data_IF_189981499802
#
_entry.id   IF_189981499802
#
_cell.length_a   1.000
_cell.length_b   1.000
_cell.length_c   1.000
_cell.angle_alpha   90.00
_cell.angle_beta   90.00
_cell.angle_gamma   90.00
#
_symmetry.space_group_name_H-M   'P 1'
#
loop_
_entity.id
_entity.type
_entity.pdbx_description
1 polymer ?
#
# COMPACT_ATOMS: atom_id res chain seq x y z
N UNK A 1 1.49 -10.58 19.71
CA UNK A 1 0.67 -10.81 20.46
C UNK A 1 -0.28 -10.85 20.06
N UNK A 2 -0.67 -11.91 19.91
CA UNK A 2 -2.54 -11.70 19.55
C UNK A 2 -3.74 -10.80 20.43
N UNK A 3 -3.80 -9.87 20.06
CA UNK A 3 -5.09 -9.40 20.47
C UNK A 3 -6.14 -9.69 20.40
N UNK A 4 -6.62 -10.80 20.99
CA UNK A 4 -8.22 -10.80 21.17
C UNK A 4 -8.99 -9.69 21.82
N UNK A 5 -9.96 -8.87 21.23
CA UNK A 5 -10.64 -8.14 22.30
C UNK A 5 -12.59 -8.66 22.38
N UNK A 6 -12.31 -9.40 23.38
CA UNK A 6 -13.54 -9.65 23.82
C UNK A 6 -14.29 -9.36 24.76
N UNK A 7 -15.47 -8.58 24.79
CA UNK A 7 -16.61 -8.49 25.31
C UNK A 7 -17.88 -9.23 25.55
N UNK A 8 -18.37 -9.73 27.28
CA UNK A 8 -19.30 -10.81 27.12
C UNK A 8 -19.40 -11.95 26.01
N UNK A 9 -20.69 -11.89 25.31
CA UNK A 9 -20.73 -13.19 24.33
C UNK A 9 -19.65 -13.04 23.31
N UNK A 10 -18.67 -12.09 23.23
CA UNK A 10 -17.68 -12.39 21.81
C UNK A 10 -17.41 -13.68 21.76
N UNK A 11 -16.64 -14.00 23.18
CA UNK A 11 -15.94 -15.81 22.64
C UNK A 11 -17.06 -16.90 22.84
N UNK A 12 -18.29 -16.86 22.13
CA UNK A 12 -19.39 -17.58 21.79
C UNK A 12 -19.06 -18.08 20.53
N UNK A 13 -18.30 -16.95 19.91
CA UNK A 13 -18.42 -17.52 17.84
C UNK A 13 -17.39 -18.28 18.10
N UNK A 14 -15.96 -18.23 18.23
CA UNK A 14 -15.05 -19.59 18.32
C UNK A 14 -15.50 -20.56 19.13
N UNK A 15 -15.88 -20.29 19.76
CA UNK A 15 -16.27 -21.79 20.45
C UNK A 15 -17.34 -22.29 19.83
N UNK A 16 -18.52 -21.72 19.39
CA UNK A 16 -19.09 -22.45 18.54
C UNK A 16 -18.61 -23.16 17.02
N UNK A 17 -17.73 -22.43 16.63
CA UNK A 17 -16.77 -23.00 15.67
C UNK A 17 -16.11 -24.49 15.83
N UNK A 18 -15.88 -24.61 16.97
CA UNK A 18 -14.84 -25.29 17.39
C UNK A 18 -16.27 -26.76 17.78
N UNK A 19 -17.40 -25.92 18.13
CA UNK A 19 -18.35 -27.11 18.92
C UNK A 19 -18.77 -27.77 17.37
N UNK A 20 -19.87 -27.07 16.64
CA UNK A 20 -19.98 -27.18 15.67
C UNK A 20 -18.97 -28.29 14.15
N UNK A 21 -17.94 -27.76 14.61
CA UNK A 21 -16.86 -29.10 13.29
C UNK A 21 -16.64 -30.23 14.21
N UNK A 22 -16.36 -30.35 15.88
CA UNK A 22 -16.33 -31.70 16.22
C UNK A 22 -17.98 -32.19 16.73
N UNK A 23 -19.37 -31.33 16.45
CA UNK A 23 -19.99 -32.12 17.27
C UNK A 23 -20.76 -32.59 15.57
N UNK A 24 -20.09 -32.49 14.21
CA UNK A 24 -20.65 -32.87 12.86
C UNK A 24 -19.57 -33.82 12.45
N UNK A 25 -18.12 -33.60 13.14
CA UNK A 25 -17.42 -34.89 13.06
C UNK A 25 -17.87 -36.30 14.09
N UNK A 26 -18.15 -36.20 15.05
CA UNK A 26 -19.03 -36.69 16.08
C UNK A 26 -19.98 -37.61 15.53
N UNK A 27 -21.01 -36.81 14.77
CA UNK A 27 -22.08 -37.13 14.12
C UNK A 27 -22.04 -38.10 13.02
N UNK A 28 -20.69 -37.95 12.18
CA UNK A 28 -20.36 -38.28 11.16
C UNK A 28 -20.25 -39.54 11.59
N UNK A 29 -19.09 -39.60 12.79
CA UNK A 29 -18.56 -41.21 13.06
C UNK A 29 -19.66 -42.06 13.45
N UNK A 30 -20.44 -41.60 14.44
CA UNK A 30 -21.83 -42.52 15.08
C UNK A 30 -22.43 -43.31 13.44
N UNK A 31 -22.49 -42.32 12.39
CA UNK A 31 -23.48 -42.70 11.13
C UNK A 31 -22.72 -43.85 10.40
N UNK A 32 -21.15 -44.16 10.65
CA UNK A 32 -20.52 -44.77 9.82
C UNK A 32 -19.97 -45.87 11.06
N UNK A 33 -20.72 -45.74 12.16
CA UNK A 33 -20.50 -47.24 13.46
C UNK A 33 -19.03 -46.99 14.09
N UNK A 34 -18.35 -45.44 13.12
CA UNK A 34 -16.46 -45.46 13.88
C UNK A 34 -15.87 -45.99 13.13
N UNK A 35 -16.53 -46.89 11.76
CA UNK A 35 -15.13 -47.60 10.72
C UNK A 35 -14.78 -46.45 9.71
N UNK A 36 -15.06 -45.27 9.62
CA UNK A 36 -14.61 -44.24 8.39
C UNK A 36 -14.23 -43.15 9.27
N UNK A 37 -13.20 -41.96 9.80
CA UNK A 37 -12.79 -40.97 10.29
C UNK A 37 -12.83 -39.90 9.05
N UNK A 38 -13.00 -40.16 7.80
CA UNK A 38 -13.28 -39.41 6.17
C UNK A 38 -14.54 -38.67 6.16
N UNK A 39 -15.59 -39.95 6.68
CA UNK A 39 -16.80 -39.34 6.71
C UNK A 39 -17.48 -38.41 7.61
N UNK A 40 -16.84 -39.20 8.90
CA UNK A 40 -16.58 -38.08 10.12
C UNK A 40 -16.21 -36.45 9.74
N UNK A 41 -14.95 -36.20 9.05
CA UNK A 41 -13.99 -35.26 8.76
C UNK A 41 -15.20 -34.63 8.13
N UNK A 42 -15.57 -35.34 6.59
CA UNK A 42 -16.18 -34.37 5.77
C UNK A 42 -17.65 -33.87 6.00
N UNK A 43 -18.47 -34.41 6.83
CA UNK A 43 -19.59 -34.19 8.07
C UNK A 43 -19.08 -33.11 8.72
N UNK A 44 -18.05 -32.72 9.59
CA UNK A 44 -17.80 -32.17 10.21
C UNK A 44 -17.71 -30.76 9.54
N UNK A 45 -17.03 -30.54 8.27
CA UNK A 45 -16.41 -29.74 6.99
C UNK A 45 -18.00 -29.27 6.37
N UNK A 46 -18.71 -30.30 6.15
CA UNK A 46 -20.10 -30.03 5.42
C UNK A 46 -21.00 -28.33 6.62
N UNK A 47 -21.19 -29.43 7.69
CA UNK A 47 -21.69 -28.61 8.69
C UNK A 47 -20.68 -27.31 8.73
N UNK A 48 -19.66 -26.94 8.89
CA UNK A 48 -19.16 -25.85 9.15
C UNK A 48 -19.38 -25.00 7.95
N UNK A 49 -19.11 -24.87 6.54
CA UNK A 49 -19.85 -24.49 5.64
C UNK A 49 -21.33 -23.92 5.61
N UNK A 50 -22.24 -25.08 5.74
CA UNK A 50 -23.62 -24.62 5.66
C UNK A 50 -23.95 -23.59 6.89
N UNK A 51 -23.17 -23.81 7.91
CA UNK A 51 -23.16 -22.70 9.30
C UNK A 51 -22.39 -21.67 9.23
N UNK A 52 -21.54 -21.16 8.66
CA UNK A 52 -21.06 -19.89 8.17
C UNK A 52 -21.65 -18.67 8.10
N UNK A 53 -23.25 -18.86 7.10
CA UNK A 53 -23.94 -18.04 7.17
C UNK A 53 -24.28 -17.68 8.67
N UNK A 54 -24.65 -18.12 9.16
CA UNK A 54 -25.13 -18.28 10.59
C UNK A 54 -24.37 -17.28 11.59
N UNK A 55 -23.03 -17.97 11.44
CA UNK A 55 -21.59 -17.06 12.10
C UNK A 55 -21.69 -15.78 11.99
N UNK A 56 -21.73 -15.45 10.63
CA UNK A 56 -21.71 -13.70 10.02
C UNK A 56 -22.88 -13.42 11.01
N UNK A 57 -24.38 -13.73 10.91
CA UNK A 57 -25.07 -13.32 11.32
C UNK A 57 -24.73 -12.77 12.54
N UNK A 58 -24.38 -13.94 13.67
CA UNK A 58 -23.91 -13.53 14.86
C UNK A 58 -23.55 -12.60 15.09
N UNK A 59 -22.28 -12.76 14.35
CA UNK A 59 -20.84 -11.52 14.30
C UNK A 59 -21.72 -10.06 13.95
N UNK A 60 -22.59 -9.95 13.64
CA UNK A 60 -23.60 -8.64 12.89
C UNK A 60 -24.20 -8.64 14.21
N UNK A 61 -24.87 -9.59 14.98
CA UNK A 61 -25.68 -9.22 15.79
C UNK A 61 -24.79 -8.63 16.80
N UNK A 62 -23.66 -9.15 17.30
CA UNK A 62 -23.11 -8.96 18.28
C UNK A 62 -22.34 -7.49 18.35
N UNK A 63 -21.96 -7.36 17.07
CA UNK A 63 -21.32 -5.85 16.49
C UNK A 63 -22.51 -4.46 16.34
N UNK A 64 -23.80 -4.43 16.69
CA UNK A 64 -24.41 -3.75 16.18
C UNK A 64 -25.03 -3.82 17.79
N UNK A 65 -25.60 -2.31 18.13
CA UNK A 65 -26.82 -1.85 19.09
C UNK A 65 -27.72 -1.50 18.78
N UNK A 66 -29.32 -1.77 19.03
CA UNK A 66 -30.07 -1.10 18.42
C UNK A 66 -30.53 0.01 19.68
N UNK A 67 -30.74 1.20 18.63
CA UNK A 67 -30.86 2.68 19.21
C UNK A 67 -31.96 3.25 18.95
N UNK A 68 -32.54 4.29 19.29
CA UNK A 68 -34.02 4.75 19.09
C UNK A 68 -33.81 5.55 17.59
N UNK A 69 -32.58 6.25 17.12
CA UNK A 69 -31.92 6.30 16.11
C UNK A 69 -32.30 5.40 14.79
N UNK A 70 -32.30 4.07 15.24
CA UNK A 70 -31.76 3.12 14.27
C UNK A 70 -31.00 1.80 14.81
N UNK A 71 -29.95 1.15 13.98
CA UNK A 71 -28.94 0.62 14.42
C UNK A 71 -27.82 0.91 14.07
N UNK A 72 -27.05 0.85 14.95
CA UNK A 72 -25.43 1.28 15.43
C UNK A 72 -24.39 0.16 15.13
N UNK A 73 -23.72 0.10 13.78
CA UNK A 73 -22.64 -0.99 14.33
C UNK A 73 -21.46 -0.40 15.23
N UNK A 74 -21.01 -1.23 15.77
CA UNK A 74 -19.51 -1.00 16.77
C UNK A 74 -18.45 -2.42 16.00
N UNK A 75 -17.07 -2.07 16.50
CA UNK A 75 -16.11 -3.21 16.25
C UNK A 75 -15.55 -3.62 17.79
N UNK A 76 -16.51 -3.80 18.82
CA UNK A 76 -16.15 -4.35 20.02
C UNK A 76 -16.02 -5.41 20.08
N UNK A 77 -16.29 -6.70 19.68
CA UNK A 77 -15.96 -7.77 18.95
C UNK A 77 -14.77 -8.27 18.02
N UNK A 78 -13.58 -8.35 18.53
CA UNK A 78 -12.69 -8.43 17.43
C UNK A 78 -11.92 -9.61 17.18
N UNK A 79 -11.27 -9.91 16.10
CA UNK A 79 -10.41 -11.22 16.16
C UNK A 79 -8.85 -10.35 15.46
N UNK A 80 -7.96 -10.65 15.46
CA UNK A 80 -6.73 -9.98 15.20
C UNK A 80 -7.40 -8.74 14.83
N UNK A 81 -7.83 -7.62 15.26
CA UNK A 81 -8.30 -6.17 14.99
C UNK A 81 -9.42 -6.38 14.28
N UNK A 82 -9.84 -7.68 13.65
CA UNK A 82 -11.41 -7.79 12.69
C UNK A 82 -12.30 -8.39 13.45
N UNK A 83 -13.78 -7.03 12.85
CA UNK A 83 -14.97 -7.42 13.35
C UNK A 83 -15.19 -9.30 13.47
N UNK A 84 -15.61 -9.70 14.55
CA UNK A 84 -16.27 -11.02 14.85
C UNK A 84 -17.22 -11.29 13.48
N UNK A 85 -17.70 -10.52 12.93
CA UNK A 85 -18.32 -10.97 11.48
C UNK A 85 -17.72 -11.57 10.28
N UNK A 86 -16.15 -11.17 10.37
CA UNK A 86 -15.49 -11.95 9.40
C UNK A 86 -14.63 -12.83 9.90
N UNK A 87 -15.16 -13.85 10.90
CA UNK A 87 -14.53 -14.86 11.68
C UNK A 87 -15.60 -15.67 10.87
N UNK A 88 -16.14 -15.97 9.78
CA UNK A 88 -16.50 -16.52 8.96
C UNK A 88 -15.56 -17.26 7.98
N UNK A 89 -14.87 -16.55 7.40
CA UNK A 89 -13.81 -16.49 6.64
C UNK A 89 -12.73 -17.97 6.76
N UNK A 90 -12.07 -17.42 8.25
CA UNK A 90 -11.24 -18.56 8.56
C UNK A 90 -12.29 -19.93 8.62
N UNK A 91 -13.49 -19.51 9.17
CA UNK A 91 -14.34 -21.30 9.27
C UNK A 91 -14.29 -21.78 7.78
N UNK A 92 -14.91 -21.12 6.88
CA UNK A 92 -14.97 -21.30 5.59
C UNK A 92 -13.99 -21.81 4.82
N UNK A 93 -12.80 -21.63 5.32
CA UNK A 93 -11.10 -22.13 4.56
C UNK A 93 -10.99 -23.34 5.36
N UNK A 94 -10.88 -23.32 6.82
CA UNK A 94 -10.58 -25.08 7.56
C UNK A 94 -11.89 -26.08 7.06
N UNK A 95 -13.37 -25.88 7.03
CA UNK A 95 -13.89 -26.32 6.30
C UNK A 95 -13.38 -26.96 4.61
N UNK A 96 -13.11 -25.81 4.03
CA UNK A 96 -12.51 -26.36 2.56
C UNK A 96 -11.28 -27.38 2.74
N UNK A 97 -10.41 -26.93 3.40
CA UNK A 97 -8.94 -27.61 4.13
C UNK A 97 -9.68 -29.13 3.86
N UNK A 98 -10.24 -29.25 4.99
CA UNK A 98 -10.54 -30.49 5.69
C UNK A 98 -11.11 -31.22 4.85
N UNK A 99 -12.55 -30.76 4.09
CA UNK A 99 -13.53 -31.53 3.56
C UNK A 99 -12.69 -31.72 1.79
N UNK A 100 -11.93 -31.26 1.79
CA UNK A 100 -11.08 -31.07 0.15
C UNK A 100 -9.86 -32.63 0.31
N UNK A 101 -9.17 -32.76 1.98
CA UNK A 101 -8.71 -34.41 2.13
C UNK A 101 -9.29 -35.18 2.35
N UNK A 102 -10.59 -35.03 3.30
CA UNK A 102 -11.30 -36.13 3.65
C UNK A 102 -11.96 -36.51 2.23
N UNK A 103 -12.42 -35.94 1.41
CA UNK A 103 -12.79 -35.95 -0.06
C UNK A 103 -11.67 -36.49 -0.76
N UNK A 104 -10.68 -36.12 -1.09
CA UNK A 104 -9.77 -36.44 -2.10
C UNK A 104 -9.32 -38.11 -1.21
N UNK A 105 -9.27 -38.16 -0.13
CA UNK A 105 -8.61 -39.77 0.35
C UNK A 105 -10.38 -40.32 -0.11
N UNK A 106 -11.29 -39.95 0.18
CA UNK A 106 -11.93 -41.51 -0.10
C UNK A 106 -12.60 -41.69 -1.58
N UNK A 107 -12.27 -40.82 -2.90
CA UNK A 107 -12.57 -40.77 -3.81
C UNK A 107 -11.52 -40.82 -4.62
N UNK A 108 -10.58 -39.78 -5.35
CA UNK A 108 -9.51 -39.54 -5.77
C UNK A 108 -9.02 -38.12 -5.39
N UNK A 109 -7.88 -38.21 -5.24
CA UNK A 109 -6.98 -36.77 -5.24
C UNK A 109 -7.59 -35.87 -5.75
N UNK A 110 -8.31 -36.03 -7.20
CA UNK A 110 -8.42 -35.07 -8.12
C UNK A 110 -9.78 -34.56 -7.60
N UNK A 111 -10.64 -35.25 -7.08
CA UNK A 111 -11.96 -34.11 -6.15
C UNK A 111 -11.55 -33.81 -5.35
N UNK A 112 -10.86 -34.01 -4.51
CA UNK A 112 -10.70 -33.35 -3.53
C UNK A 112 -9.85 -31.94 -3.94
N UNK A 113 -8.94 -31.88 -5.05
CA UNK A 113 -8.26 -30.76 -5.62
C UNK A 113 -9.33 -30.06 -6.36
N UNK A 114 -10.18 -30.48 -7.19
CA UNK A 114 -11.57 -29.70 -7.44
C UNK A 114 -12.17 -28.67 -6.24
N UNK A 115 -12.68 -29.47 -5.23
CA UNK A 115 -13.10 -28.95 -4.37
C UNK A 115 -12.14 -27.69 -3.78
N UNK A 116 -10.63 -28.00 -3.53
CA UNK A 116 -9.93 -27.08 -2.64
C UNK A 116 -9.39 -26.11 -3.61
N UNK A 117 -9.35 -26.00 -4.73
CA UNK A 117 -8.86 -24.85 -5.62
C UNK A 117 -10.08 -24.11 -6.33
N UNK A 118 -10.89 -24.93 -7.05
CA UNK A 118 -12.01 -24.84 -7.76
C UNK A 118 -13.09 -24.10 -7.01
N UNK A 119 -13.12 -24.39 -5.55
CA UNK A 119 -13.86 -23.57 -5.02
C UNK A 119 -13.98 -21.85 -4.54
N UNK A 120 -12.35 -21.84 -3.22
CA UNK A 120 -11.82 -20.63 -3.81
C UNK A 120 -11.40 -19.70 -4.75
N UNK A 121 -11.29 -20.08 -5.85
CA UNK A 121 -11.16 -19.14 -6.94
C UNK A 121 -12.85 -19.08 -7.11
N UNK A 122 -13.52 -19.90 -7.61
CA UNK A 122 -14.84 -19.45 -7.98
C UNK A 122 -15.55 -18.54 -6.94
N UNK A 123 -15.33 -18.70 -5.61
CA UNK A 123 -15.55 -17.52 -4.73
C UNK A 123 -14.72 -16.56 -5.17
N UNK A 124 -13.57 -16.07 -5.66
CA UNK A 124 -12.86 -15.08 -5.58
C UNK A 124 -13.21 -14.43 -6.53
N UNK A 125 -13.39 -15.15 -7.94
CA UNK A 125 -14.17 -15.00 -9.05
C UNK A 125 -15.76 -14.24 -8.71
N UNK A 126 -16.21 -14.71 -8.07
CA UNK A 126 -18.04 -14.15 -8.16
C UNK A 126 -17.83 -12.95 -6.89
N UNK A 127 -16.78 -13.19 -5.88
CA UNK A 127 -16.44 -12.05 -5.20
C UNK A 127 -16.17 -10.61 -5.99
N UNK A 128 -15.09 -10.89 -6.73
CA UNK A 128 -14.54 -9.78 -7.65
C UNK A 128 -15.80 -9.49 -8.77
N UNK A 129 -16.77 -10.27 -9.10
CA UNK A 129 -17.74 -9.60 -9.79
C UNK A 129 -18.86 -8.93 -9.31
N UNK A 130 -18.87 -9.08 -8.07
CA UNK A 130 -19.96 -8.17 -7.12
C UNK A 130 -19.30 -7.11 -5.98
N UNK A 131 -17.92 -6.94 -5.94
CA UNK A 131 -16.96 -6.33 -5.21
C UNK A 131 -16.85 -4.74 -6.75
N UNK A 132 -17.30 -5.11 -8.03
CA UNK A 132 -17.20 -4.20 -9.45
C UNK A 132 -19.02 -3.69 -9.09
N UNK A 133 -19.89 -4.23 -8.24
CA UNK A 133 -21.35 -4.05 -8.10
C UNK A 133 -21.21 -2.35 -6.88
N UNK A 134 -20.60 -3.15 -6.32
CA UNK A 134 -20.80 -2.45 -4.33
C UNK A 134 -19.64 -1.97 -4.25
N UNK A 135 -19.75 -0.57 -3.67
CA UNK A 135 -18.33 0.52 -2.86
C UNK A 135 -18.12 -0.44 -1.32
N UNK A 136 -17.90 -1.69 -1.38
CA UNK A 136 -17.49 -2.22 -0.35
C UNK A 136 -16.14 -2.09 0.15
N UNK A 137 -16.03 -1.65 1.63
CA UNK A 137 -14.57 -0.40 2.18
C UNK A 137 -13.87 -1.95 2.29
N UNK A 138 -12.80 -1.64 3.38
CA UNK A 138 -11.01 -2.43 3.19
C UNK A 138 -11.35 -3.69 3.81
N UNK A 139 -12.57 -4.39 3.49
CA UNK A 139 -12.93 -6.06 4.11
C UNK A 139 -12.34 -6.99 3.04
N UNK A 140 -11.77 -6.49 1.74
CA UNK A 140 -11.15 -7.62 0.15
C UNK A 140 -10.07 -7.80 1.00
N UNK A 141 -8.94 -7.42 2.10
CA UNK A 141 -7.48 -7.47 1.86
C UNK A 141 -6.84 -8.60 2.69
N UNK A 142 -8.00 -8.93 3.86
CA UNK A 142 -7.68 -9.52 4.63
C UNK A 142 -8.21 -10.76 4.17
N UNK A 143 -9.80 -11.10 3.54
CA UNK A 143 -10.25 -11.82 2.99
C UNK A 143 -9.16 -12.64 2.00
N UNK A 144 -8.59 -11.92 1.55
CA UNK A 144 -7.14 -12.28 0.12
C UNK A 144 -5.93 -12.78 1.31
N UNK A 145 -5.60 -12.08 1.88
CA UNK A 145 -4.68 -12.47 3.05
C UNK A 145 -5.00 -14.15 3.47
N UNK A 146 -6.19 -14.15 3.77
CA UNK A 146 -6.33 -15.65 4.53
C UNK A 146 -6.45 -16.85 3.31
N UNK A 147 -7.35 -16.65 2.43
CA UNK A 147 -7.15 -17.60 1.41
C UNK A 147 -5.95 -17.35 0.65
N UNK A 148 -4.48 -16.82 0.90
CA UNK A 148 -3.61 -17.06 0.43
C UNK A 148 -2.95 -17.85 1.34
N UNK A 149 -2.33 -17.71 2.69
CA UNK A 149 -2.13 -18.69 3.57
C UNK A 149 -2.79 -19.89 4.23
N UNK A 150 -3.94 -20.24 3.45
CA UNK A 150 -4.65 -21.37 3.38
C UNK A 150 -4.38 -22.01 1.97
N UNK A 151 -4.21 -21.33 0.94
CA UNK A 151 -3.86 -21.95 -0.46
C UNK A 151 -2.24 -22.68 0.06
N UNK A 152 -1.50 -21.98 0.67
CA UNK A 152 -0.31 -22.48 1.12
C UNK A 152 -0.25 -23.67 1.98
N UNK A 153 -0.83 -23.96 3.13
CA UNK A 153 -1.32 -25.02 4.05
C UNK A 153 -1.93 -26.27 3.24
N UNK A 154 -2.87 -25.65 2.44
CA UNK A 154 -3.21 -26.95 1.69
C UNK A 154 -2.70 -27.60 0.31
N UNK A 155 -1.46 -26.87 0.77
CA UNK A 155 -0.86 -26.89 -0.69
C UNK A 155 0.60 -28.12 -0.21
N UNK A 156 0.78 -27.73 1.16
CA UNK A 156 1.86 -28.44 2.25
C UNK A 156 1.29 -29.92 2.27
N UNK A 157 0.01 -29.84 3.08
CA UNK A 157 -0.61 -30.94 3.24
C UNK A 157 -1.18 -32.07 2.23
N UNK A 158 -1.20 -31.34 0.78
CA UNK A 158 -1.05 -32.54 0.25
C UNK A 158 0.19 -33.25 -0.74
N UNK A 159 1.35 -32.17 -0.72
CA UNK A 159 2.68 -32.72 -0.86
C UNK A 159 3.21 -33.95 -0.26
N UNK A 160 2.21 -33.84 0.95
CA UNK A 160 2.63 -35.10 1.89
C UNK A 160 1.90 -36.57 1.61
N UNK A 161 0.65 -36.53 0.36
CA UNK A 161 -0.49 -37.53 0.46
C UNK A 161 -0.29 -37.84 -1.28
N UNK A 162 0.59 -37.07 -1.98
CA UNK A 162 1.02 -37.27 -3.48
C UNK A 162 2.52 -37.22 -3.75
N UNK A 163 2.99 -37.56 -5.08
CA UNK A 163 4.13 -37.59 -5.36
C UNK A 163 4.85 -36.13 -4.98
N UNK A 164 6.38 -36.58 -3.91
CA UNK A 164 6.05 -34.78 -3.98
C UNK A 164 6.24 -33.22 -4.94
N UNK A 165 7.22 -34.68 -6.00
CA UNK A 165 6.94 -32.81 -7.38
C UNK A 165 5.87 -32.27 -7.44
N UNK A 166 4.82 -33.09 -7.20
CA UNK A 166 3.13 -32.23 -7.76
C UNK A 166 3.42 -31.39 -6.63
N UNK A 167 3.11 -31.78 -5.23
CA UNK A 167 3.16 -30.56 -3.92
C UNK A 167 3.98 -29.42 -4.05
N UNK A 168 5.29 -29.56 -4.79
CA UNK A 168 5.82 -28.37 -4.98
C UNK A 168 5.62 -27.32 -6.14
N UNK A 169 5.05 -28.20 -7.54
CA UNK A 169 4.79 -27.11 -8.71
C UNK A 169 3.78 -26.57 -8.07
N UNK A 170 2.45 -27.21 -7.20
CA UNK A 170 1.35 -26.40 -7.24
C UNK A 170 1.60 -25.55 -5.87
N UNK A 171 1.84 -25.99 -5.07
CA UNK A 171 2.98 -25.20 -4.22
C UNK A 171 2.82 -23.10 -4.75
N UNK A 172 4.05 -24.07 -5.40
CA UNK A 172 4.76 -22.87 -6.27
C UNK A 172 3.63 -21.90 -7.09
N UNK A 173 2.91 -22.22 -7.35
CA UNK A 173 1.68 -21.66 -8.60
C UNK A 173 1.01 -20.92 -7.72
N UNK A 174 0.18 -21.46 -6.58
CA UNK A 174 -0.45 -21.03 -5.44
C UNK A 174 0.55 -19.70 -5.10
N UNK A 175 1.47 -19.56 -4.35
CA UNK A 175 2.85 -18.48 -4.14
C UNK A 175 2.63 -17.37 -5.11
N UNK A 176 2.60 -18.01 -6.36
CA UNK A 176 2.79 -16.75 -7.52
C UNK A 176 1.34 -16.21 -7.80
N UNK A 177 0.44 -16.94 -7.67
CA UNK A 177 -1.21 -16.20 -7.83
C UNK A 177 -1.45 -15.50 -6.39
N UNK A 178 -1.04 -16.13 -5.25
CA UNK A 178 -0.99 -14.91 -4.02
C UNK A 178 -0.32 -13.99 -4.06
N UNK A 179 0.85 -13.82 -4.30
CA UNK A 179 1.86 -12.85 -4.83
C UNK A 179 1.23 -11.87 -5.82
N UNK A 180 0.81 -12.37 -6.67
CA UNK A 180 0.15 -11.07 -7.75
C UNK A 180 -0.75 -10.70 -7.77
N UNK A 181 -1.49 -11.22 -6.64
CA UNK A 181 -3.07 -10.42 -5.87
C UNK A 181 -2.25 -9.59 -4.68
N UNK A 182 -1.63 -10.28 -3.71
CA UNK A 182 -0.73 -8.74 -2.89
C UNK A 182 -0.57 -7.73 -3.77
N UNK A 183 0.56 -7.84 -4.64
CA UNK A 183 1.26 -7.01 -5.36
C UNK A 183 -0.31 -6.17 -5.56
N UNK A 184 -1.28 -6.36 -6.67
CA UNK A 184 -2.55 -5.37 -7.19
C UNK A 184 -3.20 -4.91 -6.45
N UNK A 185 -3.44 -5.51 -5.22
CA UNK A 185 -4.30 -5.07 -4.17
C UNK A 185 -3.34 -3.65 -3.89
N UNK A 186 -2.14 -4.26 -3.04
CA UNK A 186 -1.68 -3.19 -2.55
C UNK A 186 -1.38 -1.70 -3.55
N UNK A 187 -0.93 -2.14 -4.89
CA UNK A 187 -1.39 -0.96 -5.93
C UNK A 187 -2.78 -0.21 -5.70
N UNK A 188 -3.54 -0.78 -6.14
CA UNK A 188 -5.17 -0.38 -5.85
C UNK A 188 -5.30 0.53 -4.79
N UNK A 189 -4.96 0.03 -3.82
CA UNK A 189 -4.65 1.01 -2.01
C UNK A 189 -4.01 2.44 -2.20
N UNK A 190 -2.73 2.13 -2.98
CA UNK A 190 -1.91 3.38 -3.25
C UNK A 190 -2.58 4.18 -3.93
N UNK A 191 -2.99 3.79 -5.02
CA UNK A 191 -3.94 4.59 -6.09
C UNK A 191 -4.97 5.21 -5.69
N UNK A 192 -6.27 4.48 -4.67
CA UNK A 192 -7.21 4.69 -4.24
C UNK A 192 -6.78 6.15 -3.50
N UNK A 193 -6.11 6.23 -2.45
CA UNK A 193 -5.70 7.89 -1.59
C UNK A 193 -4.77 8.31 -2.33
N UNK A 194 -4.97 8.70 -3.96
CA UNK A 194 -4.11 9.48 -4.67
C UNK A 194 -5.57 10.22 -6.33
N UNK A 195 -6.45 9.39 -5.65
CA UNK A 195 -7.28 9.31 -6.92
C UNK A 195 -8.18 10.88 -7.08
N UNK A 196 -7.63 11.92 -6.84
CA UNK A 196 -8.04 12.70 -7.06
C UNK A 196 -7.03 13.53 -7.94
N UNK A 197 -6.03 13.26 -7.82
CA UNK A 197 -4.74 13.87 -9.12
C UNK A 197 -5.15 13.29 -10.04
N UNK A 198 -5.95 12.33 -10.73
CA UNK A 198 -6.11 11.85 -12.23
C UNK A 198 -7.08 12.84 -12.62
N UNK A 199 -7.99 13.51 -11.44
CA UNK A 199 -9.26 14.34 -12.31
C UNK A 199 -9.02 15.80 -12.03
N UNK A 200 -8.10 16.22 -11.20
CA UNK A 200 -6.98 17.55 -10.95
C UNK A 200 -6.27 17.82 -12.24
N UNK A 201 -5.78 16.90 -12.98
CA UNK A 201 -4.51 17.08 -13.49
C UNK A 201 -5.42 17.06 -15.08
N UNK A 202 -6.29 16.29 -14.97
CA UNK A 202 -7.25 16.30 -16.50
C UNK A 202 -7.55 17.98 -16.85
N UNK A 203 -7.99 18.56 -15.26
CA UNK A 203 -8.59 19.70 -15.06
C UNK A 203 -7.72 20.98 -15.70
N UNK A 204 -6.27 20.58 -15.26
CA UNK A 204 -5.42 21.63 -15.32
C UNK A 204 -4.83 21.39 -17.85
N UNK A 205 -5.13 20.38 -18.05
CA UNK A 205 -3.97 19.91 -18.96
C UNK A 205 -2.78 19.04 -18.78
N UNK A 206 -2.65 18.66 -17.52
CA UNK A 206 -1.36 17.93 -16.95
C UNK A 206 -1.74 17.05 -17.49
N UNK A 207 -0.30 16.17 -17.56
CA UNK A 207 -0.38 14.86 -17.40
C UNK A 207 -0.07 14.30 -16.34
N UNK A 208 -1.23 12.81 -15.98
CA UNK A 208 -1.30 12.00 -14.76
C UNK A 208 -0.99 10.16 -15.25
N UNK A 209 -0.29 9.33 -14.46
CA UNK A 209 0.01 8.53 -14.63
C UNK A 209 0.40 7.84 -13.47
N UNK A 210 -0.34 6.30 -13.36
CA UNK A 210 -0.58 5.54 -12.01
C UNK A 210 1.33 4.89 -11.61
N UNK A 211 2.13 4.98 -12.69
CA UNK A 211 3.04 4.24 -11.70
C UNK A 211 3.93 4.20 -12.72
N UNK A 212 5.58 4.54 -12.82
CA UNK A 212 6.59 4.72 -13.58
C UNK A 212 8.02 4.16 -12.79
N UNK A 213 8.00 2.72 -13.01
CA UNK A 213 9.28 2.68 -12.24
C UNK A 213 10.91 2.74 -12.94
N UNK A 214 11.20 3.44 -13.75
CA UNK A 214 12.26 4.28 -14.11
C UNK A 214 12.40 5.58 -13.50
N UNK A 215 11.27 6.42 -13.25
CA UNK A 215 11.21 7.64 -12.79
C UNK A 215 12.21 7.93 -11.61
N UNK A 216 12.58 6.96 -11.06
CA UNK A 216 13.16 6.96 -9.71
C UNK A 216 15.02 6.63 -10.21
N UNK A 217 15.18 5.94 -11.09
CA UNK A 217 16.49 5.96 -11.67
C UNK A 217 17.51 7.19 -12.19
N UNK A 218 16.34 8.55 -12.23
CA UNK A 218 17.10 9.50 -12.78
C UNK A 218 17.15 10.23 -11.52
N UNK A 219 17.17 9.69 -10.00
CA UNK A 219 17.64 10.71 -9.14
C UNK A 219 18.31 9.40 -8.30
N UNK A 220 18.83 8.45 -8.90
CA UNK A 220 19.53 7.92 -8.41
C UNK A 220 20.84 7.91 -7.19
N UNK A 221 21.29 9.28 -7.18
CA UNK A 221 22.15 9.97 -6.22
C UNK A 221 21.50 10.38 -4.90
N UNK A 222 20.08 10.81 -5.19
CA UNK A 222 18.91 10.83 -3.96
C UNK A 222 18.35 9.70 -3.26
N UNK A 223 18.55 8.32 -3.94
CA UNK A 223 17.88 7.08 -3.65
C UNK A 223 19.58 6.26 -3.23
N UNK A 224 20.16 6.27 -3.71
CA UNK A 224 21.05 5.18 -3.98
C UNK A 224 20.78 4.25 -4.23
N UNK A 225 21.28 2.75 -3.38
CA UNK A 225 20.41 1.31 -3.68
C UNK A 225 19.19 0.93 -3.81
N UNK A 226 18.20 2.15 -3.15
CA UNK A 226 16.96 2.22 -3.09
C UNK A 226 16.23 2.46 -4.60
N UNK A 227 16.93 3.36 -5.10
CA UNK A 227 16.35 3.73 -6.72
C UNK A 227 15.88 2.95 -7.18
N UNK A 228 15.81 1.48 -7.28
CA UNK A 228 15.37 0.29 -7.81
C UNK A 228 14.02 -0.11 -7.34
N UNK A 229 13.83 0.07 -6.02
CA UNK A 229 13.06 -0.37 -5.17
C UNK A 229 11.60 0.45 -4.66
N UNK A 230 12.17 1.48 -4.96
CA UNK A 230 11.05 2.58 -4.83
C UNK A 230 10.24 2.61 -5.88
N UNK A 231 8.87 2.24 -5.36
CA UNK A 231 7.66 2.07 -6.68
C UNK A 231 7.16 3.61 -6.65
N UNK A 232 7.14 4.43 -7.68
CA UNK A 232 6.80 5.58 -7.36
C UNK A 232 5.08 5.59 -8.38
N UNK A 233 4.26 5.83 -7.86
CA UNK A 233 2.51 5.79 -7.67
C UNK A 233 2.21 7.61 -8.19
N UNK A 234 0.99 7.52 -8.63
CA UNK A 234 0.15 8.57 -8.66
C UNK A 234 0.92 9.71 -9.19
N UNK A 235 1.61 9.70 -10.14
CA UNK A 235 2.84 10.47 -10.86
C UNK A 235 1.83 11.60 -11.14
N UNK A 236 1.90 13.03 -11.62
CA UNK A 236 1.83 14.24 -11.74
C UNK A 236 2.87 15.45 -12.68
N UNK A 237 2.13 15.32 -13.94
CA UNK A 237 3.56 16.37 -14.58
C UNK A 237 3.31 17.30 -15.32
N UNK A 238 3.82 18.53 -15.77
CA UNK A 238 2.93 19.36 -16.50
C UNK A 238 3.58 21.04 -16.39
N UNK A 239 3.28 21.98 -15.98
CA UNK A 239 3.75 23.33 -16.27
C UNK A 239 3.09 24.19 -14.87
N UNK A 240 4.01 24.84 -14.16
CA UNK A 240 3.69 25.45 -13.14
C UNK A 240 4.76 26.75 -13.58
N UNK A 241 3.89 28.12 -13.07
CA UNK A 241 4.73 29.20 -13.25
C UNK A 241 5.91 29.39 -14.94
N UNK A 242 5.55 28.67 -15.68
CA UNK A 242 6.34 28.97 -16.66
C UNK A 242 7.31 27.49 -16.94
N UNK A 243 7.45 26.80 -15.56
CA UNK A 243 8.21 26.11 -15.48
C UNK A 243 7.89 24.57 -15.46
N UNK A 244 8.58 23.68 -16.48
CA UNK A 244 8.08 21.88 -16.32
C UNK A 244 8.29 21.71 -14.94
N UNK A 245 7.47 21.09 -14.83
CA UNK A 245 7.74 19.83 -12.58
C UNK A 245 6.91 18.52 -13.22
N UNK A 246 7.43 17.69 -12.16
CA UNK A 246 6.95 16.02 -11.76
C UNK A 246 6.62 15.78 -10.69
N UNK A 247 5.82 15.72 -9.69
CA UNK A 247 5.61 15.19 -8.18
C UNK A 247 5.16 13.63 -8.49
N UNK A 248 5.34 12.62 -7.30
CA UNK A 248 4.85 11.62 -7.25
C UNK A 248 5.34 11.27 -5.86
N UNK A 249 4.12 10.28 -5.19
CA UNK A 249 4.52 9.12 -4.15
C UNK A 249 5.08 8.06 -4.09
N UNK A 250 6.04 8.20 -3.17
CA UNK A 250 6.53 6.15 -2.64
C UNK A 250 6.02 6.33 -1.38
N UNK A 251 5.83 4.82 -1.28
CA UNK A 251 6.12 4.18 0.24
C UNK A 251 7.87 3.56 0.67
N UNK A 252 8.57 4.19 0.97
CA UNK A 252 9.73 3.59 1.17
C UNK A 252 9.70 2.76 2.11
N UNK A 253 9.33 1.60 1.74
CA UNK A 253 9.62 0.49 2.72
C UNK A 253 8.73 -0.25 3.49
N UNK A 254 8.13 0.81 4.29
CA UNK A 254 7.13 0.70 5.28
C UNK A 254 5.52 1.07 5.29
N UNK A 255 5.15 0.81 6.15
CA UNK A 255 3.80 0.94 5.89
C UNK A 255 3.04 2.57 6.36
N UNK A 256 3.83 3.03 7.36
CA UNK A 256 3.65 4.54 8.31
C UNK A 256 3.98 5.47 7.65
N UNK A 257 4.95 5.69 6.86
CA UNK A 257 5.60 7.20 6.33
C UNK A 257 5.11 6.87 4.74
N UNK A 258 4.09 8.04 4.10
CA UNK A 258 4.07 8.15 2.70
C UNK A 258 4.85 9.41 2.43
N UNK A 259 5.76 9.13 1.19
CA UNK A 259 6.62 10.05 0.91
C UNK A 259 6.26 10.77 -0.93
N UNK A 260 6.35 12.40 -0.74
CA UNK A 260 5.98 12.91 -1.50
C UNK A 260 7.24 13.68 -2.61
N UNK A 261 7.36 13.35 -3.59
CA UNK A 261 8.35 13.89 -4.38
C UNK A 261 7.99 14.96 -5.24
N UNK A 262 8.87 16.25 -5.25
CA UNK A 262 8.52 17.18 -6.11
C UNK A 262 9.50 17.14 -7.27
N UNK A 263 10.15 17.93 -8.19
CA UNK A 263 10.82 17.93 -9.08
C UNK A 263 10.62 19.14 -10.29
N UNK A 264 10.66 20.41 -9.60
CA UNK A 264 10.86 21.48 -11.02
C UNK A 264 12.26 21.62 -11.21
N UNK A 265 12.13 21.18 -13.31
CA UNK A 265 12.86 21.11 -13.77
C UNK A 265 13.33 22.64 -14.48
N UNK A 266 14.72 22.81 -14.17
CA UNK A 266 15.08 24.14 -14.45
C UNK A 266 15.76 24.15 -16.18
N UNK A 267 15.67 25.37 -16.68
CA UNK A 267 15.91 25.63 -17.78
C UNK A 267 17.95 25.72 -18.04
N UNK A 268 18.46 24.88 -17.37
CA UNK A 268 19.97 24.42 -17.23
C UNK A 268 20.13 23.77 -15.85
N UNK A 269 21.20 23.04 -16.16
CA UNK A 269 21.79 22.05 -14.83
C UNK A 269 22.77 23.11 -13.96
N UNK A 270 22.54 22.90 -13.15
CA UNK A 270 23.53 23.28 -11.73
C UNK A 270 24.04 22.63 -11.38
N UNK A 271 25.64 23.01 -10.41
CA UNK A 271 26.20 21.53 -9.20
C UNK A 271 25.50 21.16 -7.96
N UNK A 272 25.26 20.07 -7.62
CA UNK A 272 24.57 19.39 -6.58
C UNK A 272 24.71 20.66 -5.46
N UNK A 273 23.70 20.71 -4.90
CA UNK A 273 23.58 21.53 -3.81
C UNK A 273 22.24 20.96 -2.57
N UNK A 274 22.45 20.83 -1.17
CA UNK A 274 20.94 20.87 -0.77
C UNK A 274 21.06 21.77 0.24
N UNK A 275 20.29 22.60 0.69
CA UNK A 275 19.93 23.36 1.66
C UNK A 275 19.34 22.73 2.88
N UNK A 276 20.02 23.23 4.19
CA UNK A 276 19.55 22.67 5.30
C UNK A 276 19.44 23.65 6.36
N UNK A 277 19.12 23.69 7.41
CA UNK A 277 19.47 24.05 8.70
C UNK A 277 20.06 24.18 9.71
N UNK A 278 20.93 25.07 10.19
CA UNK A 278 22.46 24.72 10.68
C UNK A 278 21.65 24.56 11.82
N UNK A 279 20.40 24.56 12.63
CA UNK A 279 19.64 24.47 14.25
C UNK A 279 19.50 22.40 13.96
N UNK A 280 19.62 21.91 12.63
CA UNK A 280 19.49 20.67 12.76
C UNK A 280 20.82 19.45 12.19
N UNK A 281 22.23 20.00 12.50
CA UNK A 281 23.11 19.51 12.29
C UNK A 281 23.63 18.38 12.90
N UNK A 282 22.30 17.43 13.20
CA UNK A 282 22.83 16.09 14.15
C UNK A 282 21.96 15.06 13.00
N UNK A 283 22.29 14.05 13.20
CA UNK A 283 21.67 12.83 13.07
C UNK A 283 20.25 12.48 13.02
N UNK A 284 19.48 13.39 14.43
CA UNK A 284 18.30 13.51 14.43
C UNK A 284 17.87 14.29 13.68
N UNK A 285 18.66 15.90 13.12
CA UNK A 285 18.05 16.78 12.48
C UNK A 285 17.65 16.55 11.24
N UNK A 286 18.71 15.62 10.36
CA UNK A 286 18.63 14.80 9.42
C UNK A 286 17.56 14.21 8.87
N UNK A 287 17.12 13.55 10.14
CA UNK A 287 15.48 12.68 10.08
C UNK A 287 14.22 13.35 10.10
N UNK A 288 14.42 14.41 11.49
CA UNK A 288 13.45 15.47 12.00
C UNK A 288 12.72 16.44 10.88
N UNK A 289 13.49 17.02 9.81
CA UNK A 289 13.36 17.70 8.63
C UNK A 289 12.65 17.33 8.20
N UNK A 290 12.81 15.51 7.60
CA UNK A 290 12.22 15.01 6.46
C UNK A 290 10.86 14.42 7.38
N UNK A 291 10.41 14.07 8.47
CA UNK A 291 9.59 13.47 9.19
C UNK A 291 8.45 14.35 9.65
N UNK A 292 8.33 15.29 10.32
CA UNK A 292 7.67 16.12 11.28
C UNK A 292 7.81 17.57 11.05
N UNK A 293 6.73 18.39 10.33
CA UNK A 293 6.95 19.87 10.66
C UNK A 293 8.02 20.40 10.56
N UNK A 294 8.41 21.02 9.79
CA UNK A 294 10.34 21.62 10.40
C UNK A 294 9.96 22.88 11.29
N UNK A 295 10.90 22.73 12.33
CA UNK A 295 11.11 23.35 13.35
C UNK A 295 11.12 25.14 12.50
N UNK A 296 11.06 26.02 12.80
CA UNK A 296 10.95 27.23 12.71
C UNK A 296 12.34 27.74 12.86
N UNK A 297 12.43 27.63 11.34
CA UNK A 297 13.87 28.24 10.48
C UNK A 297 14.30 29.92 10.52
N UNK A 298 14.95 30.14 10.41
CA UNK A 298 15.00 31.66 10.11
C UNK A 298 15.80 31.92 8.95
N UNK A 299 15.77 32.85 8.29
CA UNK A 299 16.49 32.69 6.70
C UNK A 299 18.43 32.57 7.18
N UNK A 300 18.88 33.34 8.28
CA UNK A 300 19.83 33.32 8.70
C UNK A 300 20.34 31.61 9.09
N UNK A 301 19.61 30.87 9.72
CA UNK A 301 19.84 29.48 10.01
C UNK A 301 20.15 28.60 8.20
N UNK A 302 20.04 29.01 7.20
CA UNK A 302 20.19 28.09 6.36
C UNK A 302 21.39 28.51 5.57
N UNK A 303 21.70 26.75 5.25
CA UNK A 303 22.91 26.69 4.47
C UNK A 303 22.96 25.84 3.59
N UNK A 304 24.22 26.02 2.63
CA UNK A 304 23.96 25.02 1.32
C UNK A 304 25.24 24.29 1.28
N UNK A 305 25.16 22.69 1.46
CA UNK A 305 25.72 21.85 1.55
C UNK A 305 25.92 21.35 0.40
N UNK A 306 27.20 21.57 -0.19
CA UNK A 306 27.97 21.39 -1.98
C UNK A 306 29.10 21.33 -1.92
N UNK A 307 29.78 20.45 -3.01
CA UNK A 307 30.73 20.39 -3.32
C UNK A 307 31.84 21.46 -3.49
N UNK A 308 30.72 22.31 -4.50
CA UNK A 308 31.35 24.02 -5.14
C UNK A 308 31.02 24.75 -4.26
N UNK A 309 31.90 25.46 -3.23
CA UNK A 309 31.69 26.21 -2.30
C UNK A 309 31.28 27.65 -2.83
N UNK A 310 31.77 27.78 -3.76
CA UNK A 310 31.52 29.48 -4.69
C UNK A 310 29.89 29.47 -5.17
N UNK A 311 29.19 28.09 -5.57
CA UNK A 311 28.41 28.14 -6.23
C UNK A 311 27.17 28.50 -5.19
N UNK A 312 27.84 27.38 -3.73
CA UNK A 312 26.61 27.45 -2.46
C UNK A 312 26.54 28.63 -2.17
N UNK A 313 27.77 30.02 -1.85
CA UNK A 313 27.53 31.07 -1.50
C UNK A 313 26.96 32.10 -2.35
N UNK A 314 27.22 31.96 -3.83
CA UNK A 314 26.22 32.51 -4.51
C UNK A 314 24.94 32.32 -4.43
N UNK A 315 24.31 30.90 -4.40
CA UNK A 315 22.76 30.93 -4.37
C UNK A 315 22.03 31.45 -3.07
N UNK A 316 22.81 31.19 -2.05
CA UNK A 316 21.78 31.53 -0.95
C UNK A 316 21.88 33.24 -0.79
N UNK A 317 21.63 33.86 -1.49
CA UNK A 317 21.44 35.11 -1.20
C UNK A 317 20.44 35.19 -0.12
N UNK A 318 20.03 36.35 0.24
CA UNK A 318 19.20 36.89 1.09
C UNK A 318 17.52 36.70 0.41
N UNK A 319 17.18 37.36 -0.51
CA UNK A 319 15.97 36.81 -1.13
C UNK A 319 15.96 35.25 -1.32
N UNK A 320 16.66 34.19 -1.94
CA UNK A 320 16.80 33.28 -1.95
C UNK A 320 16.53 32.14 -0.73
N UNK A 321 16.68 32.95 0.25
CA UNK A 321 16.88 32.58 1.99
C UNK A 321 15.39 32.95 2.58
N UNK A 322 15.28 34.16 2.58
CA UNK A 322 13.81 34.51 2.89
C UNK A 322 12.72 33.88 2.33
N UNK A 323 12.38 33.37 1.11
CA UNK A 323 11.80 32.85 -0.05
C UNK A 323 11.76 31.16 0.21
N UNK A 324 12.66 30.76 0.81
CA UNK A 324 12.91 29.04 1.40
C UNK A 324 11.79 28.82 2.65
N UNK A 325 12.27 29.95 3.24
CA UNK A 325 11.82 29.81 4.53
C UNK A 325 10.32 30.68 4.73
N UNK A 326 9.81 31.10 3.73
CA UNK A 326 8.42 31.86 3.50
C UNK A 326 7.31 31.01 2.93
N UNK A 327 7.95 29.96 1.89
CA UNK A 327 7.12 28.98 1.24
C UNK A 327 7.37 27.77 1.93
N UNK A 328 8.10 27.46 2.78
CA UNK A 328 8.35 26.75 3.76
C UNK A 328 8.86 25.62 3.12
N UNK A 329 10.22 25.97 2.46
CA UNK A 329 10.94 24.63 1.30
C UNK A 329 11.69 24.38 2.14
N UNK A 330 12.76 24.60 3.39
CA UNK A 330 13.41 24.26 3.87
C UNK A 330 13.89 22.56 3.52
N UNK A 331 15.14 22.09 3.43
CA UNK A 331 15.53 20.66 3.25
C UNK A 331 15.34 20.64 1.43
N UNK A 332 15.20 21.47 0.39
CA UNK A 332 15.41 21.27 -1.18
C UNK A 332 16.46 21.55 -1.30
N UNK A 333 16.64 20.75 -2.96
CA UNK A 333 18.07 20.33 -3.05
C UNK A 333 17.67 20.70 -4.71
N UNK A 334 19.37 20.94 -5.51
CA UNK A 334 19.00 20.87 -6.65
C UNK A 334 20.34 19.79 -7.12
N UNK A 335 19.56 18.78 -8.14
CA UNK A 335 20.38 17.91 -8.85
C UNK A 335 20.47 17.96 -10.13
N UNK A 336 21.56 18.53 -10.71
CA UNK A 336 21.80 19.17 -12.58
C UNK A 336 20.27 20.25 -12.62
N UNK A 337 19.49 19.35 -13.52
CA UNK A 337 18.17 20.19 -13.99
C UNK A 337 17.43 20.56 -12.84
N UNK A 338 17.66 19.82 -11.52
CA UNK A 338 15.98 19.34 -10.68
C UNK A 338 16.11 20.19 -9.80
N UNK A 339 15.27 20.61 -9.41
CA UNK A 339 15.28 21.57 -8.33
C UNK A 339 14.17 20.61 -7.88
N UNK A 340 14.53 19.55 -6.39
CA UNK A 340 13.63 18.51 -5.56
C UNK A 340 13.51 19.13 -4.51
N UNK A 341 12.49 18.49 -3.86
CA UNK A 341 11.65 18.63 -2.72
C UNK A 341 10.93 17.16 -2.06
N UNK A 342 11.12 16.64 -0.72
CA UNK A 342 10.63 15.76 -0.26
C UNK A 342 10.33 16.13 0.79
N UNK A 343 8.57 15.58 0.89
CA UNK A 343 7.98 15.41 2.10
C UNK A 343 7.40 14.16 2.71
N UNK A 344 7.72 14.09 4.16
CA UNK A 344 7.15 12.72 4.66
C UNK A 344 5.34 13.05 5.30
N UNK A 345 4.48 12.24 5.64
CA UNK A 345 3.52 12.32 5.91
C UNK A 345 2.57 10.94 6.10
N UNK A 346 1.96 10.79 7.19
CA UNK A 346 1.32 9.43 7.26
C UNK A 346 0.02 9.14 6.11
N UNK A 347 -0.62 10.80 5.34
CA UNK A 347 -1.28 10.49 4.46
C UNK A 347 -0.80 11.28 3.06
N UNK A 348 -1.49 10.95 1.59
CA UNK A 348 -0.70 11.32 0.70
C UNK A 348 -1.52 12.71 0.47
N UNK A 349 -0.39 13.61 -0.21
CA UNK A 349 -0.84 14.75 -0.26
C UNK A 349 -1.80 15.11 -1.71
N UNK A 350 -2.69 15.62 -1.28
CA UNK A 350 -3.88 16.04 -2.05
C UNK A 350 -3.22 16.60 -2.94
N UNK A 351 -3.93 16.70 -4.32
CA UNK A 351 -3.74 17.09 -5.87
C UNK A 351 -3.10 19.17 -5.78
N UNK A 352 -4.21 19.72 -4.83
CA UNK A 352 -4.13 21.07 -4.86
C UNK A 352 -2.63 21.17 -3.77
N UNK A 353 -2.68 20.35 -2.91
CA UNK A 353 -1.26 20.52 -1.62
C UNK A 353 -0.41 20.19 -2.95
N UNK A 354 0.60 19.38 -3.87
CA UNK A 354 1.08 19.17 -4.66
C UNK A 354 1.13 20.11 -5.16
N UNK A 355 0.26 20.59 -6.31
CA UNK A 355 0.18 22.13 -7.45
C UNK A 355 0.89 23.11 -6.15
N UNK A 356 0.18 23.53 -5.05
CA UNK A 356 0.61 24.87 -4.25
C UNK A 356 2.30 24.62 -4.06
N UNK A 357 2.78 23.59 -3.45
CA UNK A 357 4.24 23.31 -3.53
C UNK A 357 4.81 23.09 -4.44
N UNK A 358 4.25 22.58 -5.90
CA UNK A 358 5.27 22.89 -7.16
C UNK A 358 5.58 24.46 -7.27
N UNK A 359 4.50 24.89 -7.12
CA UNK A 359 4.11 26.87 -7.65
C UNK A 359 5.15 27.25 -6.86
N UNK A 360 5.09 26.79 -5.31
CA UNK A 360 6.55 27.48 -4.27
C UNK A 360 7.57 26.90 -4.79
N UNK A 361 8.09 25.90 -5.29
CA UNK A 361 9.15 25.33 -5.70
C UNK A 361 10.01 26.64 -7.13
N UNK A 362 8.60 26.19 -7.60
CA UNK A 362 9.01 27.44 -9.10
C UNK A 362 9.00 28.71 -8.93
N UNK A 363 7.94 29.17 -8.20
CA UNK A 363 8.61 30.82 -7.26
C UNK A 363 9.85 31.35 -6.71
N UNK A 364 10.68 29.96 -6.33
CA UNK A 364 11.62 29.84 -5.09
C UNK A 364 12.68 29.70 -6.56
N UNK A 365 12.88 29.24 -7.90
CA UNK A 365 13.30 28.93 -8.79
C UNK A 365 13.41 30.49 -9.50
N UNK A 366 12.71 30.89 -9.41
CA UNK A 366 12.55 32.41 -9.84
C UNK A 366 13.16 33.34 -9.02
N UNK A 367 13.48 32.61 -7.96
CA UNK A 367 14.55 33.77 -6.86
C UNK A 367 15.72 33.45 -7.16
N UNK A 368 16.17 32.95 -7.31
CA UNK A 368 17.82 32.49 -7.77
C UNK A 368 18.34 33.70 -9.36
N UNK A 369 19.41 33.69 -8.41
CA UNK A 369 20.02 35.02 -9.10
C UNK A 369 20.54 34.89 -10.42
N UNK A 370 19.92 36.34 -11.19
CA UNK A 370 20.51 35.75 -12.85
C UNK A 370 21.46 35.49 -13.40
N UNK A 371 22.17 35.74 -12.66
CA UNK A 371 24.02 35.56 -13.19
C UNK A 371 24.37 34.09 -12.74
N UNK A 372 23.48 33.38 -11.90
CA UNK A 372 23.97 31.99 -11.82
C UNK A 372 23.79 31.20 -12.47
N UNK A 373 22.97 31.28 -13.97
CA UNK A 373 23.34 30.59 -15.20
C UNK A 373 24.63 30.72 -15.79
N UNK A 374 25.06 31.60 -16.04
CA UNK A 374 26.34 32.19 -17.24
C UNK A 374 27.15 31.85 -16.19
N UNK A 375 27.21 31.29 -14.73
CA UNK A 375 28.69 31.47 -14.29
C UNK A 375 28.35 29.74 -13.46
N UNK A 376 27.76 28.89 -13.52
CA UNK A 376 27.42 27.98 -12.96
C UNK A 376 26.50 26.40 -13.98
N UNK A 377 25.80 27.49 -14.66
CA UNK A 377 24.96 26.69 -15.53
C UNK A 377 25.69 26.03 -16.63
N UNK A 378 25.04 24.50 -16.82
CA UNK A 378 25.46 23.53 -18.20
C UNK A 378 24.49 23.00 -18.47
N UNK A 379 24.36 23.09 -19.58
CA UNK A 379 23.15 21.95 -20.45
C UNK A 379 22.80 21.21 -19.95
N UNK A 380 21.43 20.61 -20.04
CA UNK A 380 21.30 19.24 -19.49
C UNK A 380 21.48 18.56 -19.48
N UNK A 381 21.53 17.31 -18.85
CA UNK A 381 21.82 16.20 -19.50
C UNK A 381 20.66 14.86 -19.62
N UNK A 382 19.56 15.11 -18.97
CA UNK A 382 18.19 14.60 -18.63
C UNK A 382 17.07 15.40 -19.58
N UNK A 383 16.28 14.42 -20.29
CA UNK A 383 15.08 14.97 -20.46
C UNK A 383 14.19 15.04 -19.39
N UNK A 384 12.72 16.24 -19.83
CA UNK A 384 11.55 16.25 -18.66
C UNK A 384 10.95 15.06 -18.93
N UNK A 385 10.63 14.33 -17.98
CA UNK A 385 9.58 13.19 -17.55
C UNK A 385 8.05 14.06 -18.11
N UNK A 386 7.24 13.07 -18.61
CA UNK A 386 5.78 13.42 -18.74
C UNK A 386 5.84 14.75 -19.17
N UNK A 387 6.85 15.35 -20.14
CA UNK A 387 6.69 16.64 -21.46
C UNK A 387 5.74 16.27 -21.82
N UNK A 388 4.74 17.45 -21.70
CA UNK A 388 3.30 17.78 -23.21
C UNK A 388 3.77 17.72 -24.40
N UNK A 389 3.56 16.96 -25.29
CA UNK A 389 3.72 16.74 -26.71
C UNK A 389 3.56 18.42 -27.33
N UNK A 390 4.60 18.99 -27.31
CA UNK A 390 4.07 19.85 -28.39
C UNK A 390 4.54 21.66 -27.96
N UNK A 391 5.32 21.50 -26.18
CA UNK A 391 5.54 22.70 -25.43
C UNK A 391 7.72 22.50 -26.21
N UNK A 392 8.02 23.63 -27.05
CA UNK A 392 9.42 23.68 -27.55
C UNK A 392 9.94 24.38 -26.94
#
# INVERSE_FOLDING_TARGET
>A
MIFMRWTGFGCLSPLLLIALFFGGVGAGWALTGGDDIQVAFLTGAGLMVLLAPLHWLLGLALNSKRTPSGRRWHDEHTYFDQPVQYGFVPQLVFALIIGSIALGQLTSPLYGWLMFVGVPVAALVAYGLLDKERRLGPVSDLALGYTLVMLVIGSIAVGQLTSALYGWLMFGGALLVALMVYVRIGSRRQLRSVADRREFAAGRGWLYKNSGGDLTLRWRDLFGKKAFTIGPFGILGGEVEGLPFTAFDSEPGGPETRRTYWAVHLPVAYPRVQVLSARGSGIDGLFSAFASGVPSATPDDLRAETADAAFGQALLTPQVRSATVAFGLVGWRIEGRDLLLVRSRAKPHTADEVAQVAAHLAGLARQLPADLASRFGAPPSTDIPLRMAGAA
#
